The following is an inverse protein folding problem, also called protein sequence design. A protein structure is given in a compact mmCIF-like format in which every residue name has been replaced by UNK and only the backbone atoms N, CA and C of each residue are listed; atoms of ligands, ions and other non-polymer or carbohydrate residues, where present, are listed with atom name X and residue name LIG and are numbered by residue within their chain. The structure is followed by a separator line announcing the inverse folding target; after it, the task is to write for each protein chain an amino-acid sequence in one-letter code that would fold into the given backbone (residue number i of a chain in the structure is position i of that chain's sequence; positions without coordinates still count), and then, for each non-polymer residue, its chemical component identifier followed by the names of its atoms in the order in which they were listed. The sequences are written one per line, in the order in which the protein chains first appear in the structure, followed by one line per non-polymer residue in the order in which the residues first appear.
data_IF_394518277494
#
_entry.id   IF_394518277494
#
_cell.length_a   1.000
_cell.length_b   1.000
_cell.length_c   1.000
_cell.angle_alpha   90.00
_cell.angle_beta   90.00
_cell.angle_gamma   90.00
#
_symmetry.space_group_name_H-M   'P 1'
#
loop_
_entity.id
_entity.type
_entity.pdbx_description
1 polymer ?
#
# COMPACT_ATOMS: atom_id res chain seq x y z
N UNK A 1 -10.27 32.43 10.67
CA UNK A 1 -11.07 30.69 10.46
C UNK A 1 -12.25 30.37 10.63
N UNK A 2 -12.81 30.29 10.09
CA UNK A 2 -14.98 29.97 10.41
C UNK A 2 -14.63 28.25 10.88
N UNK A 3 -15.58 28.28 11.48
CA UNK A 3 -15.60 26.72 12.38
C UNK A 3 -15.49 25.41 11.38
N UNK A 4 -16.08 25.76 10.14
CA UNK A 4 -16.59 24.97 8.80
C UNK A 4 -15.11 24.67 8.10
N UNK A 5 -14.03 25.44 8.15
CA UNK A 5 -13.04 25.19 7.51
C UNK A 5 -12.18 24.04 8.70
N UNK A 6 -12.23 24.32 10.05
CA UNK A 6 -11.17 23.30 10.49
C UNK A 6 -12.15 21.75 10.81
N UNK A 7 -13.37 21.99 10.32
CA UNK A 7 -13.86 20.36 9.84
C UNK A 7 -13.46 19.74 8.95
N UNK A 8 -13.38 20.51 7.66
CA UNK A 8 -12.79 20.22 6.37
C UNK A 8 -11.55 19.37 6.46
N UNK A 9 -10.45 20.18 7.12
CA UNK A 9 -9.15 20.02 7.27
C UNK A 9 -9.12 18.62 7.86
N UNK A 10 -9.77 18.34 9.03
CA UNK A 10 -9.65 17.45 9.63
C UNK A 10 -10.48 16.08 9.22
N UNK A 11 -11.34 16.49 8.46
CA UNK A 11 -12.12 15.34 7.53
C UNK A 11 -11.05 14.59 6.43
N UNK A 12 -10.09 15.41 5.90
CA UNK A 12 -9.25 15.35 4.94
C UNK A 12 -8.12 14.72 5.52
N UNK A 13 -7.49 15.52 6.41
CA UNK A 13 -6.46 13.99 6.94
C UNK A 13 -7.19 12.87 7.51
N UNK A 14 -8.15 12.27 8.10
CA UNK A 14 -8.89 11.53 8.49
C UNK A 14 -8.83 10.80 7.12
N UNK A 15 -9.04 10.87 5.90
CA UNK A 15 -9.51 10.29 4.59
C UNK A 15 -7.70 10.33 4.26
N UNK A 16 -6.69 10.70 4.06
CA UNK A 16 -5.29 10.43 4.33
C UNK A 16 -4.83 9.10 5.04
N UNK A 17 -4.98 9.62 6.47
CA UNK A 17 -4.76 8.55 7.36
C UNK A 17 -5.40 7.10 6.68
N UNK A 18 -6.28 6.99 6.55
CA UNK A 18 -7.10 5.96 6.17
C UNK A 18 -6.70 5.12 4.68
N UNK A 19 -6.42 6.15 4.15
CA UNK A 19 -5.57 5.67 2.61
C UNK A 19 -4.12 5.34 2.44
N UNK A 20 -3.30 5.91 3.87
CA UNK A 20 -1.78 5.38 4.35
C UNK A 20 -1.73 3.77 4.88
N UNK A 21 -2.96 4.08 5.61
CA UNK A 21 -3.18 2.80 6.06
C UNK A 21 -3.73 1.45 5.30
N UNK A 22 -4.10 1.56 4.29
CA UNK A 22 -4.85 0.90 3.26
C UNK A 22 -3.82 0.44 2.65
N UNK A 23 -2.90 1.61 2.43
CA UNK A 23 -1.73 1.24 1.45
C UNK A 23 -0.53 0.27 2.81
N UNK A 24 -0.56 0.59 3.76
CA UNK A 24 0.66 -0.44 4.32
C UNK A 24 -0.06 -1.82 4.68
N UNK A 25 -1.19 -1.91 5.14
CA UNK A 25 -1.96 -2.61 4.81
C UNK A 25 -2.00 -4.06 3.63
N UNK A 26 -2.11 -3.10 2.74
CA UNK A 26 -1.88 -3.52 0.55
C UNK A 26 -0.11 -4.07 1.05
N UNK A 27 0.52 -3.53 1.23
CA UNK A 27 2.05 -4.12 1.58
C UNK A 27 2.61 -4.71 2.28
N UNK A 28 1.69 -4.70 3.46
CA UNK A 28 1.97 -6.10 4.49
C UNK A 28 1.24 -7.66 4.19
N UNK A 29 0.02 -7.35 2.88
CA UNK A 29 -0.33 -8.68 2.42
C UNK A 29 0.25 -8.82 1.09
N UNK A 30 1.55 -7.93 0.54
CA UNK A 30 2.13 -8.40 -0.59
C UNK A 30 3.61 -9.03 0.04
N UNK A 31 4.06 -8.71 1.51
CA UNK A 31 4.98 -9.71 2.01
C UNK A 31 4.76 -10.57 2.45
N UNK A 32 3.70 -10.87 3.10
CA UNK A 32 3.10 -11.82 3.68
C UNK A 32 2.67 -13.37 2.29
N UNK A 33 2.17 -12.73 1.42
CA UNK A 33 2.10 -13.39 0.24
C UNK A 33 2.58 -14.05 -0.77
N UNK A 34 3.60 -13.19 -1.11
CA UNK A 34 5.45 -13.29 -1.52
C UNK A 34 5.77 -14.07 -0.97
N UNK A 35 6.24 -13.69 0.24
CA UNK A 35 7.52 -13.66 1.08
C UNK A 35 7.39 -15.40 1.99
N UNK A 36 5.91 -15.50 2.67
CA UNK A 36 6.10 -16.03 3.47
C UNK A 36 5.25 -17.37 3.04
N UNK A 37 4.44 -16.92 1.86
CA UNK A 37 3.20 -18.73 1.25
C UNK A 37 3.84 -18.41 0.18
N UNK A 38 4.78 -17.33 -0.75
CA UNK A 38 5.67 -17.62 -2.60
C UNK A 38 7.03 -18.12 -2.25
N UNK A 39 7.65 -18.26 -0.64
CA UNK A 39 9.11 -18.98 -0.66
C UNK A 39 9.92 -17.81 -1.59
N UNK A 40 9.67 -15.96 -1.49
CA UNK A 40 10.09 -15.24 -2.00
C UNK A 40 10.74 -14.24 -0.75
N UNK A 41 11.68 -13.53 -1.16
CA UNK A 41 12.35 -12.76 -0.54
C UNK A 41 11.26 -11.47 0.35
N UNK A 42 10.36 -11.34 1.32
CA UNK A 42 9.54 -10.59 1.42
C UNK A 42 9.92 -8.86 1.14
N UNK A 43 11.47 -8.41 1.11
CA UNK A 43 11.94 -7.42 0.51
C UNK A 43 11.81 -7.19 -1.10
N UNK A 44 11.88 -7.93 -1.84
CA UNK A 44 11.44 -7.88 -2.88
C UNK A 44 10.03 -7.48 -4.01
N UNK A 45 9.44 -7.69 -3.10
CA UNK A 45 7.86 -6.74 -3.05
C UNK A 45 8.12 -4.78 -3.53
N UNK A 46 9.23 -4.65 -2.88
CA UNK A 46 9.46 -3.01 -3.60
C UNK A 46 10.43 -3.17 -4.63
N UNK A 47 11.13 -4.23 -5.05
CA UNK A 47 11.72 -4.59 -5.85
C UNK A 47 10.67 -4.12 -7.73
N UNK A 48 11.19 -3.50 -8.71
CA UNK A 48 10.34 -3.36 -9.76
C UNK A 48 10.85 -4.15 -10.58
N UNK A 49 11.97 -5.35 -10.47
CA UNK A 49 11.94 -6.64 -10.61
C UNK A 49 10.58 -7.75 -10.88
N UNK A 50 10.83 -7.98 -9.47
CA UNK A 50 9.34 -8.66 -8.84
C UNK A 50 7.79 -8.22 -9.71
N UNK A 51 7.48 -7.09 -9.79
CA UNK A 51 6.63 -6.38 -11.06
C UNK A 51 6.94 -6.51 -12.01
N UNK A 52 7.86 -6.64 -12.67
CA UNK A 52 8.17 -7.25 -14.11
C UNK A 52 7.94 -8.30 -14.34
N UNK A 53 8.85 -9.39 -13.54
CA UNK A 53 8.49 -11.01 -13.45
C UNK A 53 6.57 -11.07 -13.33
N UNK A 54 6.01 -10.44 -12.55
CA UNK A 54 4.35 -10.55 -12.12
C UNK A 54 3.67 -10.60 -14.01
N UNK A 55 4.34 -9.06 -14.61
CA UNK A 55 3.49 -8.56 -15.97
C UNK A 55 4.08 -9.67 -16.74
N UNK A 56 5.03 -9.97 -17.03
CA UNK A 56 5.63 -11.14 -17.61
C UNK A 56 4.98 -12.70 -17.34
N UNK A 57 4.27 -12.67 -17.04
CA UNK A 57 3.21 -14.00 -16.22
C UNK A 57 2.25 -13.59 -17.06
N UNK A 58 1.54 -12.56 -17.50
CA UNK A 58 0.06 -11.94 -18.30
C UNK A 58 0.14 -12.02 -19.44
N UNK A 59 1.84 -12.19 -19.77
CA UNK A 59 1.74 -12.02 -21.50
C UNK A 59 1.44 -13.91 -21.88
#
# INVERSE_FOLDING_TARGET
MGSSTKYVLKQVFKILLIIVLLIALFVIGLMIGYGMIGDGEMNKVFEQETWTHIRDFFK
#
